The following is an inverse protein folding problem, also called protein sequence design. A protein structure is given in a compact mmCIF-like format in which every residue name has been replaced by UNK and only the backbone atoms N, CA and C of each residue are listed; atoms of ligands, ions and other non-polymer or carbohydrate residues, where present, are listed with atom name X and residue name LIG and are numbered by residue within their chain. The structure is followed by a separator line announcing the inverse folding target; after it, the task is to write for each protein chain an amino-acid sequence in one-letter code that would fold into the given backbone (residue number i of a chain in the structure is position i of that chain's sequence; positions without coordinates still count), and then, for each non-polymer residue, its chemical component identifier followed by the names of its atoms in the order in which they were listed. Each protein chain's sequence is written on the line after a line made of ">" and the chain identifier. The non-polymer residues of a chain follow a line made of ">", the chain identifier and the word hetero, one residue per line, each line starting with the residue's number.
data_IF_451263251634
#
_entry.id   IF_451263251634
#
_cell.length_a   1.000
_cell.length_b   1.000
_cell.length_c   1.000
_cell.angle_alpha   90.00
_cell.angle_beta   90.00
_cell.angle_gamma   90.00
#
_symmetry.space_group_name_H-M   'P 1'
#
loop_
_entity.id
_entity.type
_entity.pdbx_description
1 polymer ?
#
# COMPACT_ATOMS: atom_id res chain seq x y z
N UNK A 1 -7.82 -24.93 9.59
CA UNK A 1 -7.75 -24.77 11.04
C UNK A 1 -8.26 -24.11 11.81
N UNK A 2 -9.05 -23.98 12.90
CA UNK A 2 -9.75 -22.17 13.17
C UNK A 2 -8.37 -21.50 14.00
N UNK A 3 -8.42 -20.58 13.78
CA UNK A 3 -6.92 -19.78 14.17
C UNK A 3 -7.48 -19.27 15.86
N UNK A 4 -6.42 -19.48 16.53
CA UNK A 4 -6.49 -19.80 17.89
C UNK A 4 -6.92 -18.60 18.55
N UNK A 5 -7.97 -18.00 19.34
CA UNK A 5 -8.79 -17.26 19.56
C UNK A 5 -7.62 -15.98 20.22
N UNK A 6 -7.77 -14.58 19.79
CA UNK A 6 -6.98 -13.49 20.45
C UNK A 6 -7.37 -13.08 21.41
N UNK A 7 -6.39 -13.35 22.58
CA UNK A 7 -7.02 -12.61 24.28
C UNK A 7 -7.62 -11.51 24.11
N UNK A 8 -8.55 -11.04 25.05
CA UNK A 8 -9.96 -10.61 25.18
C UNK A 8 -9.27 -9.05 25.56
N UNK A 9 -7.85 -8.97 26.33
CA UNK A 9 -7.13 -7.97 26.80
C UNK A 9 -6.08 -7.36 25.74
N UNK A 10 -6.09 -7.93 24.27
CA UNK A 10 -4.68 -7.37 23.72
C UNK A 10 -5.95 -6.80 22.86
N UNK A 11 -6.05 -5.30 22.87
CA UNK A 11 -7.11 -4.57 22.58
C UNK A 11 -6.39 -4.30 20.65
N UNK A 12 -4.89 -3.84 21.47
CA UNK A 12 -3.74 -3.60 20.09
C UNK A 12 -4.36 -4.50 18.84
N UNK A 13 -3.95 -5.77 19.22
CA UNK A 13 -4.05 -7.17 18.02
C UNK A 13 -5.14 -7.55 17.83
N UNK A 14 -6.32 -6.89 18.57
CA UNK A 14 -7.98 -6.79 18.09
C UNK A 14 -8.32 -5.78 17.15
N UNK A 15 -7.60 -4.35 17.12
CA UNK A 15 -7.49 -3.27 16.26
C UNK A 15 -6.89 -3.70 15.39
N UNK A 16 -5.78 -3.87 15.26
CA UNK A 16 -5.14 -4.90 14.00
C UNK A 16 -5.72 -5.57 13.17
N UNK A 17 -6.13 -6.53 13.72
CA UNK A 17 -6.56 -7.69 13.13
C UNK A 17 -8.12 -7.25 12.24
N UNK A 18 -8.74 -6.51 12.95
CA UNK A 18 -10.06 -5.94 12.41
C UNK A 18 -9.48 -4.84 11.34
N UNK A 19 -8.71 -3.92 11.12
CA UNK A 19 -7.99 -3.44 10.07
C UNK A 19 -7.62 -4.21 8.67
N UNK A 20 -6.85 -5.60 9.22
CA UNK A 20 -6.30 -6.14 8.22
C UNK A 20 -7.45 -7.09 8.03
N UNK A 21 -8.59 -7.35 8.55
CA UNK A 21 -9.61 -7.95 7.60
C UNK A 21 -10.44 -7.21 6.44
N UNK A 22 -10.34 -5.45 6.93
CA UNK A 22 -10.59 -4.34 6.50
C UNK A 22 -10.05 -4.36 5.02
N UNK A 23 -8.80 -4.57 5.28
CA UNK A 23 -7.98 -4.26 3.73
C UNK A 23 -8.54 -5.55 2.98
N UNK A 24 -8.21 -6.90 3.49
CA UNK A 24 -8.51 -7.87 2.72
C UNK A 24 -9.89 -7.99 2.20
N UNK A 25 -10.88 -7.64 2.53
CA UNK A 25 -12.30 -7.76 2.02
C UNK A 25 -11.90 -6.15 0.84
N UNK A 26 -11.41 -5.20 0.89
CA UNK A 26 -11.28 -4.39 0.17
C UNK A 26 -10.44 -5.27 -1.11
N UNK A 27 -9.36 -5.83 -1.10
CA UNK A 27 -8.61 -5.91 -1.96
C UNK A 27 -9.20 -6.41 -3.69
N UNK A 28 -10.60 -7.01 -3.61
CA UNK A 28 -11.00 -6.99 -5.08
C UNK A 28 -11.44 -6.05 -5.65
N UNK A 29 -11.98 -5.14 -4.65
CA UNK A 29 -13.03 -3.71 -5.27
C UNK A 29 -12.33 -2.94 -5.75
N UNK A 30 -10.54 -2.88 -5.26
CA UNK A 30 -9.52 -1.90 -5.52
C UNK A 30 -9.05 -2.08 -6.86
N UNK A 31 -8.51 -3.75 -7.21
CA UNK A 31 -8.10 -4.25 -8.52
C UNK A 31 -9.41 -4.15 -9.67
N UNK A 32 -10.61 -4.27 -9.49
CA UNK A 32 -11.70 -4.32 -10.67
C UNK A 32 -11.78 -2.51 -10.76
N UNK A 33 -11.73 -1.42 -9.79
CA UNK A 33 -11.32 -0.42 -10.02
C UNK A 33 -10.46 -0.09 -11.02
N UNK A 34 -9.12 -0.37 -10.40
CA UNK A 34 -7.96 -0.51 -11.73
C UNK A 34 -8.28 -0.81 -12.97
N UNK A 35 -8.49 -2.00 -13.11
CA UNK A 35 -8.49 -2.78 -14.36
C UNK A 35 -9.84 -2.36 -15.09
N UNK A 36 -10.40 -1.72 -14.61
CA UNK A 36 -11.61 -1.19 -15.01
C UNK A 36 -11.66 0.29 -15.70
N UNK A 37 -10.53 1.04 -15.44
CA UNK A 37 -9.95 2.14 -15.84
C UNK A 37 -11.13 3.40 -15.04
N UNK A 38 -11.49 2.90 -13.32
CA UNK A 38 -12.36 3.67 -12.66
C UNK A 38 -11.53 4.67 -11.84
N UNK A 39 -10.44 5.47 -12.33
CA UNK A 39 -9.02 5.81 -11.95
C UNK A 39 -9.10 6.75 -10.31
N UNK A 40 -10.30 7.66 -10.71
CA UNK A 40 -10.75 8.64 -9.09
C UNK A 40 -11.54 7.59 -8.02
N UNK A 41 -11.91 6.40 -8.77
CA UNK A 41 -12.39 5.66 -7.67
C UNK A 41 -11.17 4.08 -7.16
N UNK A 42 -10.20 4.20 -7.98
CA UNK A 42 -8.52 3.79 -7.57
C UNK A 42 -8.50 4.43 -6.94
N UNK A 43 -8.00 5.59 -7.10
CA UNK A 43 -7.05 6.01 -6.38
C UNK A 43 -7.89 6.45 -4.69
N UNK A 44 -9.22 6.41 -4.39
CA UNK A 44 -10.00 6.82 -3.11
C UNK A 44 -9.72 4.88 -2.29
N UNK A 45 -9.64 4.23 -3.15
CA UNK A 45 -9.44 2.72 -2.46
C UNK A 45 -7.69 2.65 -2.09
N UNK A 46 -6.95 2.73 -2.97
CA UNK A 46 -5.45 2.46 -2.82
C UNK A 46 -4.80 3.35 -1.30
N UNK A 47 -5.66 4.89 -1.64
CA UNK A 47 -5.48 5.61 -0.74
C UNK A 47 -6.26 4.94 1.05
N UNK A 48 -7.49 4.39 0.69
CA UNK A 48 -7.90 3.98 2.20
C UNK A 48 -6.90 2.80 2.76
N UNK A 49 -7.02 2.03 1.37
CA UNK A 49 -5.56 0.55 1.63
C UNK A 49 -4.27 0.97 2.16
N UNK A 50 -4.19 2.29 1.79
CA UNK A 50 -2.86 3.10 2.56
C UNK A 50 -2.92 3.65 4.35
N UNK A 51 -3.75 4.27 4.42
CA UNK A 51 -4.63 4.25 5.71
C UNK A 51 -4.22 3.64 6.65
N UNK A 52 -4.50 2.10 5.63
CA UNK A 52 -5.21 1.23 7.00
C UNK A 52 -3.42 0.58 7.17
N UNK A 53 -2.86 0.38 6.55
CA UNK A 53 -1.35 0.09 6.59
C UNK A 53 -0.80 0.71 7.59
N UNK A 54 -1.20 1.85 7.75
CA UNK A 54 -0.48 3.02 8.32
C UNK A 54 -1.18 2.93 9.75
N UNK A 55 -2.52 2.85 9.92
CA UNK A 55 -3.25 2.69 11.19
C UNK A 55 -2.80 0.91 11.85
N UNK A 56 -2.66 0.52 11.20
CA UNK A 56 -2.09 -0.63 11.91
C UNK A 56 -0.81 -0.69 12.17
N UNK A 57 0.23 -0.04 11.98
CA UNK A 57 1.57 0.22 12.35
C UNK A 57 1.11 1.54 13.62
N UNK A 58 0.20 2.69 13.33
CA UNK A 58 0.09 3.29 14.39
C UNK A 58 -0.09 1.96 16.00
N UNK A 59 -1.22 1.11 15.91
CA UNK A 59 -1.28 0.24 16.49
C UNK A 59 -0.19 -0.22 16.93
N UNK A 60 0.91 -1.08 16.20
CA UNK A 60 2.16 -1.27 16.86
C UNK A 60 3.23 -0.70 17.88
N UNK A 61 2.78 0.88 17.32
CA UNK A 61 3.37 1.42 18.02
C UNK A 61 2.85 2.19 19.17
N UNK A 62 1.50 1.75 19.39
CA UNK A 62 0.95 2.25 20.68
C UNK A 62 0.34 3.87 19.99
N UNK A 63 0.44 4.14 19.27
CA UNK A 63 0.04 5.78 18.74
C UNK A 63 -1.03 5.98 18.11
N UNK A 64 -1.58 4.64 18.46
CA UNK A 64 -3.55 5.25 17.24
C UNK A 64 -4.15 5.63 18.40
N UNK A 65 -5.02 6.53 17.71
CA UNK A 65 -6.07 7.36 18.21
C UNK A 65 -7.45 7.37 17.37
N UNK A 66 -8.59 6.72 18.08
CA UNK A 66 -9.79 7.04 17.35
C UNK A 66 -10.09 8.06 16.85
N UNK A 67 -10.70 8.48 15.85
CA UNK A 67 -11.43 9.21 14.87
C UNK A 67 -10.70 10.34 14.61
N UNK A 68 -8.89 9.49 14.61
CA UNK A 68 -8.17 10.60 13.91
C UNK A 68 -7.57 9.61 12.50
N UNK A 69 -7.21 10.58 11.59
CA UNK A 69 -7.05 10.26 10.11
C UNK A 69 -5.31 9.23 10.87
N UNK A 70 -4.90 8.11 10.31
CA UNK A 70 -3.53 7.80 10.68
C UNK A 70 -2.39 8.53 9.95
N UNK A 71 -1.29 8.60 10.33
CA UNK A 71 0.49 9.34 9.55
C UNK A 71 0.73 8.33 8.34
N UNK A 72 0.44 9.18 7.46
CA UNK A 72 0.35 8.96 6.20
C UNK A 72 2.08 7.91 6.26
N UNK A 73 2.97 8.84 6.58
CA UNK A 73 4.22 8.29 6.46
C UNK A 73 4.91 7.90 7.84
N UNK A 74 4.21 6.61 8.35
CA UNK A 74 4.87 5.43 9.32
C UNK A 74 5.23 4.61 8.62
N UNK A 75 6.40 3.90 9.56
CA UNK A 75 6.63 2.20 9.23
C UNK A 75 7.26 2.20 8.31
N UNK A 76 6.72 0.88 7.81
CA UNK A 76 6.70 0.61 5.99
C UNK A 76 6.66 2.05 4.76
N UNK A 77 5.75 2.79 5.19
CA UNK A 77 5.44 4.14 4.87
C UNK A 77 6.55 5.22 4.60
N UNK A 78 6.99 5.21 5.25
CA UNK A 78 7.97 6.39 5.74
C UNK A 78 8.21 7.35 4.28
N UNK A 79 8.16 6.61 3.51
CA UNK A 79 8.75 7.19 2.43
C UNK A 79 7.67 7.56 1.06
N UNK A 80 6.54 7.16 1.05
CA UNK A 80 5.21 7.23 0.50
C UNK A 80 4.40 8.75 0.99
N UNK A 81 5.06 9.54 1.16
CA UNK A 81 4.24 11.20 1.18
C UNK A 81 4.01 11.47 -0.19
N UNK A 82 4.74 11.51 -1.08
CA UNK A 82 4.06 11.82 -2.43
C UNK A 82 3.50 11.16 -2.64
N UNK A 83 3.05 9.68 -3.12
CA UNK A 83 2.37 8.49 -3.45
C UNK A 83 0.45 8.74 -2.76
N UNK A 84 0.79 9.13 -1.47
CA UNK A 84 -0.55 9.69 -0.65
C UNK A 84 -0.72 11.16 -0.98
N UNK A 85 -0.01 12.06 -1.21
CA UNK A 85 -0.53 13.16 -1.96
C UNK A 85 -1.13 12.96 -3.38
N UNK A 86 -0.36 12.61 -4.25
CA UNK A 86 -1.07 11.71 -5.13
C UNK A 86 -2.21 11.36 -5.68
N UNK A 87 -2.35 10.54 -4.63
CA UNK A 87 -3.47 9.16 -4.26
C UNK A 87 -4.91 10.06 -3.83
N UNK A 88 -4.38 11.70 -2.83
CA UNK A 88 -5.12 12.07 -2.40
C UNK A 88 -6.20 13.07 -3.45
N UNK A 89 -4.91 13.90 -4.41
CA UNK A 89 -4.96 14.52 -5.51
C UNK A 89 -5.92 14.15 -6.42
N UNK A 90 -6.13 12.51 -6.37
CA UNK A 90 -6.60 12.04 -7.50
C UNK A 90 -8.46 11.73 -6.88
N UNK A 91 -8.01 11.18 -6.08
CA UNK A 91 -9.53 10.74 -5.07
C UNK A 91 -10.39 11.93 -5.41
N UNK A 92 -9.57 13.45 -4.50
CA UNK A 92 -10.73 14.44 -4.13
C UNK A 92 -11.23 15.28 -5.76
N UNK A 93 -10.86 14.29 -6.84
CA UNK A 93 -10.96 15.38 -7.66
C UNK A 93 -10.26 16.87 -8.22
N UNK A 94 -9.33 17.31 -7.46
CA UNK A 94 -8.94 18.36 -6.83
C UNK A 94 -7.63 18.93 -8.44
N UNK A 95 -7.20 17.87 -9.28
CA UNK A 95 -6.48 18.10 -10.11
C UNK A 95 -7.38 17.84 -11.64
N UNK A 96 -7.94 18.67 -11.90
CA UNK A 96 -8.76 19.17 -12.74
C UNK A 96 -8.31 18.59 -14.39
N UNK A 97 -7.37 18.72 -14.64
CA UNK A 97 -6.47 18.27 -15.43
C UNK A 97 -6.14 16.93 -15.22
N UNK A 98 -5.95 15.89 -14.52
CA UNK A 98 -5.74 14.85 -14.57
C UNK A 98 -7.15 14.41 -14.47
N UNK A 99 -8.70 14.69 -14.21
CA UNK A 99 -9.54 14.60 -14.23
C UNK A 99 -9.92 14.32 -15.92
N UNK A 100 -9.66 15.59 -16.69
CA UNK A 100 -9.88 15.41 -18.28
C UNK A 100 -9.03 14.26 -19.04
N UNK A 101 -7.24 13.94 -18.38
CA UNK A 101 -6.95 12.89 -18.92
C UNK A 101 -7.11 11.53 -18.92
N UNK A 102 -8.32 11.37 -17.74
CA UNK A 102 -8.86 9.98 -17.70
C UNK A 102 -10.89 9.94 -18.44
N UNK A 103 -11.01 11.35 -18.40
CA UNK A 103 -12.66 11.21 -19.23
C UNK A 103 -12.80 11.79 -20.35
N UNK A 104 -11.82 12.38 -21.25
CA UNK A 104 -11.93 12.72 -22.73
C UNK A 104 -11.40 12.13 -23.55
N UNK A 105 -12.40 11.74 -24.32
CA UNK A 105 -12.63 10.96 -25.77
C UNK A 105 -12.47 11.75 -27.28
N UNK A 106 -11.36 11.38 -27.90
CA UNK A 106 -11.85 11.88 -29.17
C UNK A 106 -12.81 11.47 -29.96
N UNK A 107 -13.12 11.87 -30.27
CA UNK A 107 -14.24 11.42 -31.61
C UNK A 107 -13.95 12.46 -32.83
N UNK A 108 -13.27 11.93 -33.85
CA UNK A 108 -12.93 12.73 -35.10
C UNK A 108 -12.61 14.12 -35.21
N UNK A 109 -13.06 15.04 -34.92
CA UNK A 109 -12.88 16.30 -34.68
C UNK A 109 -12.97 16.86 -33.28
N UNK A 110 -13.69 16.30 -32.71
CA UNK A 110 -14.27 16.57 -31.48
C UNK A 110 -13.66 16.05 -30.08
N UNK A 111 -13.64 16.70 -28.69
CA UNK A 111 -13.24 16.24 -27.84
C UNK A 111 -14.11 16.51 -26.95
N UNK A 112 -14.31 15.09 -26.36
CA UNK A 112 -15.71 15.74 -25.00
C UNK A 112 -15.29 14.52 -24.26
N UNK A 113 -16.23 14.34 -22.79
CA UNK A 113 -16.45 13.29 -22.00
C UNK A 113 -16.99 12.54 -22.34
N UNK A 114 -15.85 11.30 -21.81
CA UNK A 114 -16.76 10.17 -22.37
C UNK A 114 -17.61 9.40 -20.64
N UNK A 115 -18.73 8.54 -20.83
CA UNK A 115 -19.63 8.27 -19.78
C UNK A 115 -19.14 6.67 -19.53
N UNK A 116 -18.45 6.23 -20.97
CA UNK A 116 -17.45 5.03 -20.38
C UNK A 116 -16.27 5.16 -19.52
N UNK A 117 -15.68 4.13 -19.06
CA UNK A 117 -14.29 3.80 -18.55
C UNK A 117 -13.31 4.35 -19.56
N UNK A 118 -12.52 4.80 -19.60
CA UNK A 118 -11.14 4.74 -21.09
C UNK A 118 -9.65 4.17 -20.31
N UNK A 119 -9.30 3.24 -20.71
CA UNK A 119 -8.62 2.91 -20.30
C UNK A 119 -7.19 3.25 -20.74
N UNK A 120 -6.22 3.44 -19.51
CA UNK A 120 -5.00 3.94 -19.57
C UNK A 120 -3.73 3.30 -19.20
N UNK A 121 -2.74 2.54 -20.01
CA UNK A 121 -2.27 1.62 -19.54
C UNK A 121 -1.40 2.02 -18.46
N UNK A 122 -0.69 2.75 -18.72
CA UNK A 122 0.46 3.37 -17.80
C UNK A 122 -0.12 3.77 -16.46
N UNK A 123 -1.37 4.48 -16.21
CA UNK A 123 -1.78 4.42 -14.86
C UNK A 123 -2.53 3.23 -14.12
N UNK A 124 -2.75 2.44 -15.17
CA UNK A 124 -3.58 1.26 -14.08
C UNK A 124 -2.18 -0.14 -13.93
N UNK A 125 -1.05 0.21 -15.06
CA UNK A 125 0.30 -0.53 -14.46
C UNK A 125 0.89 0.07 -13.34
N UNK A 126 0.63 1.19 -12.99
CA UNK A 126 0.93 2.21 -11.80
C UNK A 126 0.57 2.05 -10.42
N UNK A 127 -0.95 2.00 -11.02
CA UNK A 127 -1.88 2.14 -9.20
C UNK A 127 -1.71 0.27 -9.35
N UNK A 128 -1.94 -0.13 -9.79
CA UNK A 128 -1.79 -2.18 -9.89
C UNK A 128 -0.90 -2.20 -9.53
N UNK A 129 0.98 -1.76 -9.36
CA UNK A 129 1.74 -2.15 -8.86
C UNK A 129 1.77 -1.51 -7.30
N UNK A 130 1.30 -0.16 -6.77
CA UNK A 130 0.76 -0.11 -6.18
C UNK A 130 -0.11 -0.92 -5.27
N UNK A 131 -0.85 -0.81 -5.87
CA UNK A 131 -2.14 -2.29 -5.03
C UNK A 131 -1.16 -3.68 -4.42
N UNK A 132 -0.44 -4.04 -5.10
CA UNK A 132 0.47 -5.03 -4.93
C UNK A 132 1.28 -4.98 -3.88
N UNK A 133 1.82 -3.59 -4.02
CA UNK A 133 2.64 -3.46 -2.82
C UNK A 133 1.88 -3.06 -1.80
N UNK A 134 1.04 -2.48 -1.58
CA UNK A 134 0.11 -2.77 -0.39
C UNK A 134 -0.11 -3.91 -0.28
N UNK A 135 -0.57 -5.05 -0.78
CA UNK A 135 -0.83 -6.18 -0.11
C UNK A 135 0.54 -6.92 0.56
N UNK A 136 1.37 -6.67 -0.16
CA UNK A 136 2.80 -7.54 0.29
C UNK A 136 3.11 -6.92 1.44
N UNK A 137 3.24 -5.54 1.51
CA UNK A 137 3.53 -4.95 3.15
C UNK A 137 2.84 -5.27 4.02
N UNK A 138 1.21 -5.67 3.53
CA UNK A 138 0.24 -5.99 4.44
C UNK A 138 0.30 -7.34 5.00
N UNK A 139 1.00 -8.38 4.57
CA UNK A 139 1.10 -9.57 4.49
C UNK A 139 2.65 -10.04 5.14
N UNK A 140 3.28 -8.49 5.80
CA UNK A 140 4.42 -8.96 6.45
C UNK A 140 3.98 -8.38 7.65
N UNK A 141 3.37 -7.17 7.43
CA UNK A 141 2.76 -6.65 8.77
C UNK A 141 1.59 -7.92 9.73
N UNK A 142 0.67 -8.60 8.74
CA UNK A 142 -0.21 -9.48 9.13
C UNK A 142 0.88 -10.48 9.65
N UNK A 143 2.02 -11.23 9.33
CA UNK A 143 3.07 -12.14 9.84
C UNK A 143 3.45 -11.75 11.13
N UNK A 144 4.23 -10.33 11.07
CA UNK A 144 4.59 -9.78 12.03
C UNK A 144 3.32 -9.89 13.55
N UNK A 145 2.67 -9.82 13.06
CA UNK A 145 1.80 -9.78 14.29
C UNK A 145 1.01 -10.90 14.85
N UNK A 146 0.86 -11.96 13.28
CA UNK A 146 0.45 -12.94 13.61
C UNK A 146 1.62 -14.13 14.87
N UNK A 147 2.80 -13.56 14.46
CA UNK A 147 4.29 -14.14 15.13
C UNK A 147 4.34 -13.43 16.94
N UNK A 148 3.92 -12.18 16.63
CA UNK A 148 3.67 -11.81 18.31
C UNK A 148 2.81 -12.55 18.60
N UNK A 149 1.79 -13.29 18.54
CA UNK A 149 0.31 -13.83 19.13
C UNK A 149 0.54 -14.87 19.44
N UNK A 150 1.30 -16.08 18.04
CA UNK A 150 0.88 -17.52 18.08
C UNK A 150 2.82 -17.72 18.42
N UNK A 151 3.47 -17.06 18.20
CA UNK A 151 4.90 -17.67 17.87
C UNK A 151 5.28 -18.45 16.96
N UNK A 152 4.02 -18.41 15.72
CA UNK A 152 4.37 -19.07 14.32
C UNK A 152 4.73 -17.90 13.45
N UNK A 153 5.28 -18.36 12.48
CA UNK A 153 5.86 -17.45 11.03
C UNK A 153 4.62 -17.75 10.19
N UNK A 154 4.81 -17.09 8.92
CA UNK A 154 4.34 -17.37 7.76
C UNK A 154 4.58 -18.41 7.43
N UNK A 155 3.44 -19.29 6.40
CA UNK A 155 3.82 -20.49 5.86
C UNK A 155 4.57 -20.09 4.81
N UNK A 156 5.31 -21.49 4.23
CA UNK A 156 6.22 -21.42 3.11
C UNK A 156 5.52 -21.06 1.64
N UNK A 157 4.45 -21.19 1.65
CA UNK A 157 3.93 -20.51 0.55
C UNK A 157 3.66 -19.18 0.25
N UNK A 158 3.55 -18.88 1.44
CA UNK A 158 2.78 -17.42 1.71
C UNK A 158 4.67 -16.10 2.10
N UNK A 159 5.38 -17.06 1.85
CA UNK A 159 6.87 -16.35 2.11
C UNK A 159 6.94 -16.48 0.24
N UNK A 160 6.80 -17.67 -0.49
CA UNK A 160 7.26 -18.07 -1.49
C UNK A 160 6.14 -17.14 -2.33
N UNK A 161 5.00 -16.33 -2.41
CA UNK A 161 4.44 -15.70 -2.83
C UNK A 161 5.00 -14.47 -2.55
N UNK A 162 5.13 -14.04 -1.11
CA UNK A 162 5.66 -12.61 -1.22
C UNK A 162 7.12 -12.35 -1.89
N UNK A 163 7.92 -13.25 -2.26
CA UNK A 163 9.27 -13.35 -2.35
C UNK A 163 8.84 -12.77 -4.57
N UNK A 164 7.82 -13.75 -4.13
CA UNK A 164 7.49 -13.73 -6.19
C UNK A 164 6.82 -12.03 -6.84
N UNK A 165 6.43 -11.54 -5.64
CA UNK A 165 5.46 -10.89 -5.87
C UNK A 165 6.40 -9.39 -6.19
N UNK A 166 7.56 -9.39 -5.23
CA UNK A 166 8.55 -8.36 -5.03
C UNK A 166 9.07 -8.36 -6.29
N UNK A 167 9.78 -9.84 -6.74
CA UNK A 167 10.62 -9.95 -7.81
C UNK A 167 10.13 -9.63 -8.74
N UNK A 168 8.70 -9.73 -9.44
CA UNK A 168 7.63 -9.43 -10.92
C UNK A 168 7.87 -7.92 -10.99
N UNK A 169 7.56 -7.14 -9.18
CA UNK A 169 7.31 -5.73 -9.24
C UNK A 169 8.53 -5.21 -9.59
N UNK A 170 9.71 -5.80 -9.40
CA UNK A 170 11.21 -5.21 -9.59
C UNK A 170 11.71 -5.62 -11.09
N UNK A 171 11.35 -6.59 -11.50
CA UNK A 171 11.83 -7.09 -13.16
C UNK A 171 11.00 -6.09 -14.34
N UNK A 172 9.79 -5.10 -13.75
CA UNK A 172 8.98 -4.62 -14.47
C UNK A 172 9.99 -3.26 -14.17
N UNK A 173 10.11 -2.94 -13.28
CA UNK A 173 11.20 -1.67 -13.16
C UNK A 173 9.73 -0.55 -12.35
N UNK A 174 8.74 -1.53 -11.44
CA UNK A 174 7.82 -0.32 -10.91
C UNK A 174 7.83 -0.44 -9.25
N UNK A 175 8.74 -0.90 -8.76
CA UNK A 175 9.31 -0.55 -7.34
C UNK A 175 11.06 -0.56 -7.51
N UNK A 176 11.61 -0.01 -6.71
CA UNK A 176 12.90 0.07 -6.26
C UNK A 176 13.23 -0.42 -5.19
N UNK A 177 13.90 -1.50 -4.94
CA UNK A 177 14.44 -1.72 -3.10
C UNK A 177 15.57 -0.95 -3.05
N UNK A 178 15.68 0.11 -2.00
CA UNK A 178 16.85 0.60 -1.06
C UNK A 178 17.32 -0.60 -0.49
N UNK A 179 19.09 -0.89 -1.13
CA UNK A 179 19.78 -1.90 -0.48
C UNK A 179 20.05 -1.30 0.84
N UNK A 180 19.40 -2.07 1.85
CA UNK A 180 20.68 -1.70 3.23
C UNK A 180 21.89 -1.20 3.21
N UNK A 181 21.98 0.50 3.59
CA UNK A 181 23.32 1.15 3.65
C UNK A 181 24.55 0.07 4.09
N UNK A 182 25.16 -0.71 3.04
CA UNK A 182 26.33 -1.22 3.54
C UNK A 182 27.26 -0.80 4.93
N UNK A 183 27.14 -1.45 6.08
CA UNK A 183 27.49 -1.24 7.04
C UNK A 183 28.76 -1.01 7.49
N UNK A 184 29.84 -1.30 6.29
CA UNK A 184 31.09 -1.21 6.29
C UNK A 184 31.78 0.10 5.76
N UNK A 185 31.42 1.19 5.31
CA UNK A 185 31.71 2.20 5.32
C UNK A 185 32.11 3.72 6.30
N UNK A 186 31.10 3.35 7.69
CA UNK A 186 30.74 3.97 8.89
C UNK A 186 32.46 4.20 10.10
N UNK A 187 32.90 3.21 9.44
CA UNK A 187 34.55 2.96 10.36
C UNK A 187 35.53 3.11 10.50
N UNK A 188 35.93 3.67 8.94
CA UNK A 188 37.45 4.12 8.51
C UNK A 188 37.79 5.30 8.82
N UNK A 189 37.02 6.22 9.42
CA UNK A 189 37.45 8.02 8.88
C UNK A 189 37.54 8.34 10.35
N UNK A 190 37.89 7.36 11.90
CA UNK A 190 37.88 8.12 13.04
C UNK A 190 39.15 8.20 13.70
N UNK A 191 39.97 7.49 12.91
CA UNK A 191 41.97 6.66 13.39
C UNK A 191 42.85 7.90 12.89
N UNK A 192 42.26 9.08 12.38
CA UNK A 192 43.59 9.73 11.91
C UNK A 192 43.85 10.87 12.22
N UNK A 193 43.34 11.16 13.67
CA UNK A 193 44.12 12.47 13.84
C UNK A 193 45.49 12.05 15.37
N UNK A 194 46.33 11.93 15.38
CA UNK A 194 47.36 11.91 17.10
C UNK A 194 48.54 12.71 16.37
#
# INVERSE_FOLDING_TARGET
>A
MAAKPIPADRKDVQGQAALIAHFVQGVDLCETAIVEGLYPQAATLLRQQHEIIAAVEEFTEGRRKDGKTPHATIGVLRDMGRVYGDLSGGAHVSHANLLKNFVIMEIGQNNGPSLLPIYHHEITTNLYALHVSYILMMLELAGDIQNGVTGDTLNPDEVKLHLIGREILVDLGLIRFEEAPDTQIAKATDSVTA
#
